data_IF_528022015596
#
_entry.id   IF_528022015596
#
_cell.length_a   1.000
_cell.length_b   1.000
_cell.length_c   1.000
_cell.angle_alpha   90.00
_cell.angle_beta   90.00
_cell.angle_gamma   90.00
#
_symmetry.space_group_name_H-M   'P 1'
#
loop_
_entity.id
_entity.type
_entity.pdbx_description
1 polymer ?
#
# COMPACT_ATOMS: atom_id res chain seq x y z
N UNK A 1 26.60 20.75 -22.60
CA UNK A 1 25.20 21.08 -22.57
C UNK A 1 24.90 20.82 -21.05
N UNK A 2 24.04 21.97 -20.26
CA UNK A 2 23.73 22.37 -19.46
C UNK A 2 22.82 21.55 -18.90
N UNK A 3 22.82 20.87 -17.80
CA UNK A 3 22.52 19.76 -16.80
C UNK A 3 20.69 20.63 -16.96
N UNK A 4 19.62 20.36 -16.61
CA UNK A 4 18.44 20.72 -16.63
C UNK A 4 18.15 21.01 -15.23
N UNK A 5 17.63 22.84 -14.59
CA UNK A 5 17.06 22.31 -13.69
C UNK A 5 15.90 22.01 -13.76
N UNK A 6 14.77 21.11 -12.82
CA UNK A 6 13.72 20.45 -12.95
C UNK A 6 12.61 21.87 -13.50
N UNK A 7 11.82 21.25 -14.77
CA UNK A 7 10.73 22.27 -15.54
C UNK A 7 9.68 22.23 -14.50
N UNK A 8 9.87 22.00 -13.10
CA UNK A 8 8.82 21.98 -12.09
C UNK A 8 9.14 23.55 -11.33
N UNK A 9 8.27 24.26 -10.51
CA UNK A 9 8.29 25.14 -9.78
C UNK A 9 6.98 25.30 -8.79
N UNK A 10 7.55 25.86 -7.66
CA UNK A 10 6.36 26.20 -7.03
C UNK A 10 6.17 27.65 -6.93
N UNK A 11 4.97 28.02 -7.39
CA UNK A 11 3.98 29.49 -7.37
C UNK A 11 3.48 30.11 -6.21
N UNK A 12 4.11 30.67 -5.28
CA UNK A 12 3.78 31.01 -4.16
C UNK A 12 2.09 31.79 -4.44
N UNK A 13 2.15 32.25 -5.76
CA UNK A 13 0.85 33.37 -6.01
C UNK A 13 -0.35 32.05 -5.56
N UNK A 14 -0.56 30.83 -6.91
CA UNK A 14 -1.52 30.58 -7.03
C UNK A 14 -1.56 29.24 -6.05
N UNK A 15 -0.40 29.42 -5.23
CA UNK A 15 -0.56 28.26 -4.69
C UNK A 15 -0.02 26.61 -5.02
N UNK A 16 0.30 26.06 -6.21
CA UNK A 16 0.30 25.37 -6.91
C UNK A 16 2.04 25.16 -8.14
N UNK A 17 2.01 23.88 -8.30
CA UNK A 17 3.06 23.62 -8.83
C UNK A 17 2.97 23.83 -10.69
N UNK A 18 3.60 24.44 -10.90
CA UNK A 18 3.77 24.93 -12.27
C UNK A 18 4.49 24.02 -13.33
N UNK A 19 4.22 22.83 -13.82
CA UNK A 19 4.27 22.55 -15.27
C UNK A 19 5.26 23.59 -16.29
N UNK A 20 6.14 23.93 -16.61
CA UNK A 20 6.91 24.37 -17.52
C UNK A 20 5.78 25.74 -18.21
N UNK A 21 6.80 26.79 -18.16
CA UNK A 21 6.43 28.32 -19.03
C UNK A 21 5.98 27.82 -20.00
N UNK A 22 6.34 27.45 -21.43
CA UNK A 22 6.06 26.66 -22.20
C UNK A 22 4.27 26.60 -22.57
N UNK A 23 3.55 26.35 -21.49
CA UNK A 23 2.49 25.77 -21.87
C UNK A 23 1.46 26.67 -21.45
N UNK A 24 2.10 28.04 -21.29
CA UNK A 24 0.73 29.03 -20.57
C UNK A 24 0.30 29.06 -19.11
N UNK A 25 0.59 27.74 -18.24
CA UNK A 25 0.38 27.74 -16.88
C UNK A 25 0.66 28.37 -16.15
N UNK A 26 0.01 29.38 -15.38
CA UNK A 26 1.02 30.46 -14.49
C UNK A 26 1.29 31.63 -15.00
N UNK A 27 1.45 31.49 -16.40
CA UNK A 27 1.61 33.24 -17.14
C UNK A 27 -0.13 33.49 -17.72
N UNK A 28 -0.82 34.34 -16.98
CA UNK A 28 -1.89 35.07 -16.86
C UNK A 28 -1.15 36.08 -17.83
N UNK A 29 -1.73 36.24 -18.96
CA UNK A 29 -1.20 37.40 -19.93
C UNK A 29 -1.11 38.58 -19.39
N UNK A 30 -1.52 39.16 -18.08
CA UNK A 30 -1.39 40.56 -17.65
C UNK A 30 -0.12 40.52 -17.09
N UNK A 31 0.25 39.74 -16.75
CA UNK A 31 1.63 39.53 -15.91
C UNK A 31 2.83 40.49 -15.98
N UNK A 32 3.37 40.98 -17.36
CA UNK A 32 4.61 41.15 -17.72
C UNK A 32 4.05 43.03 -17.41
N UNK A 33 2.63 43.48 -16.73
CA UNK A 33 2.57 44.82 -16.52
C UNK A 33 2.20 44.84 -14.80
N UNK A 34 2.51 43.86 -14.11
CA UNK A 34 2.41 44.10 -12.78
C UNK A 34 3.50 44.35 -11.85
N UNK A 35 3.34 45.02 -10.67
CA UNK A 35 4.63 45.80 -10.25
C UNK A 35 6.30 44.69 -9.53
N UNK A 36 5.95 43.55 -9.69
CA UNK A 36 6.79 41.95 -10.00
C UNK A 36 7.37 42.21 -11.52
N UNK A 37 7.02 42.82 -12.59
CA UNK A 37 7.37 42.47 -14.16
C UNK A 37 7.89 43.83 -14.31
N UNK A 38 8.94 43.48 -14.73
CA UNK A 38 9.93 44.38 -15.56
C UNK A 38 10.69 43.89 -16.39
N UNK A 39 10.62 44.32 -17.85
CA UNK A 39 11.45 43.79 -19.03
C UNK A 39 11.18 42.33 -19.26
N UNK A 40 10.45 41.69 -19.14
CA UNK A 40 10.23 40.08 -19.15
C UNK A 40 10.29 39.46 -17.77
N UNK A 41 10.94 39.98 -17.00
CA UNK A 41 11.23 38.64 -16.18
C UNK A 41 10.34 39.32 -14.86
N UNK A 42 10.20 37.88 -14.03
CA UNK A 42 9.24 38.02 -13.02
C UNK A 42 10.25 37.35 -11.66
N UNK A 43 10.39 37.97 -10.54
CA UNK A 43 11.51 37.96 -9.19
C UNK A 43 9.86 37.03 -7.96
N UNK A 44 10.59 36.39 -6.94
CA UNK A 44 9.58 37.10 -5.60
C UNK A 44 8.71 35.45 -5.15
N UNK A 45 7.64 35.34 -6.98
CA UNK A 45 6.75 34.28 -6.72
C UNK A 45 7.12 33.11 -6.80
N UNK A 46 8.35 32.65 -7.49
CA UNK A 46 8.58 30.93 -8.16
C UNK A 46 9.35 30.85 -7.01
N UNK A 47 9.41 29.53 -7.26
CA UNK A 47 10.36 28.65 -5.91
C UNK A 47 11.02 27.63 -6.27
N UNK A 48 12.13 27.37 -5.77
CA UNK A 48 12.78 25.82 -5.87
C UNK A 48 12.73 24.88 -5.17
N UNK A 49 11.96 23.61 -6.03
CA UNK A 49 11.37 22.76 -5.07
C UNK A 49 12.28 22.09 -4.12
N UNK A 50 13.75 21.94 -4.90
CA UNK A 50 14.82 21.17 -3.96
C UNK A 50 15.54 22.22 -3.31
N UNK A 51 15.46 23.16 -3.19
CA UNK A 51 16.40 24.11 -1.92
C UNK A 51 15.45 25.20 -1.56
N UNK A 52 14.19 25.68 -1.87
CA UNK A 52 13.19 26.42 -1.11
C UNK A 52 13.71 28.01 -1.72
N UNK A 53 15.14 28.28 -2.08
CA UNK A 53 14.71 29.60 -2.63
C UNK A 53 14.34 30.08 -3.82
N UNK A 54 14.17 31.42 -4.06
CA UNK A 54 13.60 32.38 -5.40
C UNK A 54 14.28 31.52 -6.45
N UNK A 55 13.28 31.45 -7.72
CA UNK A 55 13.22 32.05 -9.14
C UNK A 55 13.00 33.10 -9.49
N UNK A 56 13.91 33.45 -10.55
CA UNK A 56 13.15 34.56 -11.54
C UNK A 56 13.20 33.99 -12.74
N UNK A 57 12.09 34.36 -13.25
CA UNK A 57 11.47 33.60 -14.23
C UNK A 57 12.21 34.60 -15.33
N UNK A 58 12.80 34.08 -16.54
CA UNK A 58 12.95 35.04 -17.60
C UNK A 58 12.78 34.60 -18.83
N UNK A 59 12.96 35.48 -19.70
CA UNK A 59 12.48 35.48 -21.42
C UNK A 59 10.87 35.26 -21.23
N UNK A 60 10.44 35.88 -20.64
CA UNK A 60 8.63 36.04 -20.78
C UNK A 60 8.08 37.06 -21.95
N UNK A 61 8.79 37.56 -22.60
CA UNK A 61 8.23 38.21 -24.00
C UNK A 61 8.34 37.39 -24.86
N UNK A 62 6.94 37.86 -25.78
CA UNK A 62 6.69 36.93 -27.00
C UNK A 62 7.59 37.11 -27.79
N UNK A 63 8.57 38.36 -27.85
CA UNK A 63 10.20 38.69 -28.76
C UNK A 63 11.31 38.21 -28.44
N UNK A 64 11.49 37.14 -27.28
CA UNK A 64 12.85 36.59 -26.51
C UNK A 64 13.08 35.62 -27.62
N UNK A 65 14.32 35.83 -27.99
CA UNK A 65 15.33 34.90 -28.67
C UNK A 65 15.21 33.53 -28.05
N UNK A 66 15.40 33.76 -26.58
CA UNK A 66 15.53 32.43 -25.75
C UNK A 66 14.08 31.81 -25.21
N UNK A 67 13.46 30.65 -24.46
CA UNK A 67 12.46 30.15 -24.56
C UNK A 67 12.15 30.47 -22.99
N UNK A 68 11.24 30.89 -22.77
CA UNK A 68 10.50 31.43 -21.32
C UNK A 68 11.48 29.96 -20.37
N UNK A 69 12.28 30.28 -19.02
CA UNK A 69 12.66 29.38 -18.35
C UNK A 69 13.08 29.97 -16.70
N UNK A 70 13.14 29.40 -15.80
CA UNK A 70 13.19 29.79 -14.22
C UNK A 70 15.01 29.63 -14.19
N UNK A 71 15.48 30.42 -13.20
CA UNK A 71 16.74 30.33 -12.91
C UNK A 71 17.19 30.63 -11.52
N UNK A 72 17.83 30.61 -10.96
CA UNK A 72 18.30 30.85 -9.18
C UNK A 72 18.65 32.45 -10.02
N UNK A 73 18.93 33.43 -8.45
CA UNK A 73 19.43 34.35 -8.93
C UNK A 73 20.94 34.56 -8.77
N UNK A 74 21.41 33.77 -8.40
CA UNK A 74 22.71 33.16 -8.08
C UNK A 74 23.04 32.92 -9.49
N UNK A 75 24.08 33.09 -10.48
CA UNK A 75 24.13 32.60 -11.80
C UNK A 75 24.84 31.11 -11.77
N UNK A 76 25.16 30.76 -10.16
CA UNK A 76 26.04 29.56 -9.95
C UNK A 76 24.78 27.64 -10.19
N UNK A 77 23.45 28.23 -10.41
CA UNK A 77 22.39 27.67 -10.58
C UNK A 77 22.27 27.39 -9.17
N UNK A 78 21.21 25.93 -8.70
CA UNK A 78 20.52 25.32 -7.60
C UNK A 78 21.31 25.04 -6.70
N UNK A 79 21.61 25.37 -5.35
CA UNK A 79 22.10 24.76 -4.56
C UNK A 79 22.75 23.81 -3.78
N UNK A 80 20.73 23.28 -3.65
CA UNK A 80 20.72 22.03 -3.14
C UNK A 80 21.62 20.73 -3.86
N UNK A 81 22.03 20.40 -2.65
CA UNK A 81 23.17 18.84 -3.39
C UNK A 81 22.48 17.80 -4.20
N UNK A 82 23.06 17.59 -5.24
CA UNK A 82 22.78 16.57 -6.68
C UNK A 82 21.75 15.85 -5.99
N UNK A 83 22.38 14.83 -5.28
CA UNK A 83 21.12 13.80 -4.64
C UNK A 83 19.66 14.63 -4.16
N UNK A 84 19.63 15.99 -3.29
CA UNK A 84 18.66 16.31 -2.89
C UNK A 84 17.41 16.43 -4.47
N UNK A 85 18.33 17.24 -5.16
CA UNK A 85 17.77 17.72 -6.71
C UNK A 85 17.13 16.72 -7.10
N UNK A 86 17.90 15.20 -7.43
CA UNK A 86 17.39 14.56 -7.86
C UNK A 86 15.80 13.68 -7.38
N UNK A 87 16.43 14.10 -6.07
CA UNK A 87 14.81 12.98 -5.16
C UNK A 87 13.65 14.19 -5.46
N UNK A 88 13.98 15.40 -5.68
CA UNK A 88 12.87 16.61 -5.52
C UNK A 88 11.81 15.80 -6.87
N UNK A 89 13.06 16.07 -8.24
CA UNK A 89 12.59 15.84 -9.61
C UNK A 89 12.03 14.11 -9.72
N UNK A 90 12.38 13.33 -8.88
CA UNK A 90 11.76 11.76 -8.86
C UNK A 90 10.29 12.01 -8.52
N UNK A 91 10.42 12.51 -7.28
CA UNK A 91 8.83 12.93 -6.35
C UNK A 91 7.78 13.81 -6.89
N UNK A 92 7.94 14.74 -7.72
CA UNK A 92 7.84 15.67 -8.48
C UNK A 92 6.78 14.84 -9.85
N UNK A 93 7.93 13.91 -9.69
CA UNK A 93 7.72 13.25 -11.66
C UNK A 93 6.32 12.07 -10.79
N UNK A 94 6.75 11.80 -10.38
CA UNK A 94 5.97 10.57 -9.59
C UNK A 94 4.05 11.35 -9.07
N UNK A 95 4.34 12.46 -8.71
CA UNK A 95 2.90 13.19 -8.37
C UNK A 95 2.36 13.65 -9.83
N UNK A 96 3.05 14.01 -10.85
CA UNK A 96 2.88 14.25 -11.91
C UNK A 96 2.12 13.22 -12.89
N UNK A 97 2.37 11.99 -12.97
CA UNK A 97 2.22 10.89 -13.47
C UNK A 97 0.81 10.52 -12.68
N UNK A 98 0.50 10.52 -11.63
CA UNK A 98 -0.78 9.95 -10.47
C UNK A 98 -1.87 11.56 -10.72
N UNK A 99 -1.78 12.61 -10.91
CA UNK A 99 -2.44 13.61 -11.28
C UNK A 99 -2.86 13.40 -12.72
N UNK A 100 -2.28 13.00 -13.31
CA UNK A 100 -2.49 12.99 -15.05
C UNK A 100 -3.42 11.39 -15.09
N UNK A 101 -2.93 10.66 -14.32
CA UNK A 101 -3.88 9.20 -14.69
C UNK A 101 -5.43 9.21 -13.78
N UNK A 102 -5.27 10.27 -12.64
CA UNK A 102 -6.31 10.66 -12.18
C UNK A 102 -7.50 11.60 -12.50
N UNK A 103 -6.31 12.90 -13.71
CA UNK A 103 -7.38 13.53 -14.97
C UNK A 103 -7.82 12.55 -15.77
N UNK A 104 -7.14 11.50 -16.34
CA UNK A 104 -7.28 10.67 -17.23
C UNK A 104 -8.72 9.61 -16.88
N UNK A 105 -8.78 9.56 -15.55
CA UNK A 105 -9.87 8.95 -15.09
C UNK A 105 -11.09 9.16 -14.40
N UNK A 106 -10.83 11.00 -14.51
CA UNK A 106 -12.12 11.55 -13.97
C UNK A 106 -12.01 12.93 -15.19
N UNK A 107 -12.65 12.56 -16.13
CA UNK A 107 -12.64 14.11 -17.10
C UNK A 107 -13.64 15.02 -16.50
N UNK A 108 -13.44 16.33 -16.37
CA UNK A 108 -13.80 16.92 -15.74
C UNK A 108 -14.05 17.54 -14.24
N UNK A 109 -13.30 16.81 -13.81
CA UNK A 109 -13.22 17.00 -12.67
C UNK A 109 -11.96 17.65 -11.89
N UNK A 110 -11.87 18.55 -11.28
CA UNK A 110 -10.61 19.60 -10.56
C UNK A 110 -9.60 18.84 -9.68
N UNK A 111 -8.53 18.70 -10.31
CA UNK A 111 -7.26 17.97 -9.57
C UNK A 111 -6.10 18.55 -9.60
N UNK A 112 -6.58 19.94 -8.33
CA UNK A 112 -4.94 20.25 -8.11
C UNK A 112 -3.99 19.81 -7.46
N UNK A 113 -2.68 20.52 -7.88
CA UNK A 113 -1.87 20.24 -7.00
C UNK A 113 -0.94 21.84 -6.27
N UNK A 114 -1.55 21.10 -5.12
CA UNK A 114 -1.29 21.92 -3.66
C UNK A 114 -0.26 21.59 -2.41
N UNK A 115 0.22 22.75 -2.31
CA UNK A 115 0.98 22.11 -1.05
C UNK A 115 0.12 22.57 0.31
N UNK A 116 -0.36 21.94 0.68
CA UNK A 116 -0.75 21.30 2.25
C UNK A 116 -0.29 22.22 3.37
N UNK A 117 -0.86 23.26 4.22
CA UNK A 117 -0.17 24.25 4.98
C UNK A 117 0.97 22.76 6.09
N UNK A 118 1.96 23.35 6.74
CA UNK A 118 2.85 22.68 7.62
C UNK A 118 2.35 23.20 9.14
N UNK A 119 1.67 22.78 10.22
CA UNK A 119 1.93 23.33 11.16
C UNK A 119 1.93 23.42 11.92
N UNK A 120 3.59 22.99 11.91
CA UNK A 120 4.50 23.13 12.47
C UNK A 120 5.94 24.70 12.46
N UNK A 121 5.36 24.89 10.46
CA UNK A 121 5.95 26.32 10.12
C UNK A 121 4.48 27.15 9.71
N UNK A 122 4.26 28.25 10.94
CA UNK A 122 3.33 29.34 10.81
C UNK A 122 4.81 30.89 11.14
N UNK A 123 4.96 30.56 9.37
CA UNK A 123 5.78 32.14 9.18
C UNK A 123 5.69 32.60 8.28
N UNK A 124 5.36 34.21 7.87
CA UNK A 124 4.90 34.72 7.11
C UNK A 124 5.73 35.09 5.87
N UNK A 125 6.22 34.32 5.45
CA UNK A 125 7.14 34.69 3.80
C UNK A 125 8.06 33.55 3.51
N UNK A 126 8.36 32.90 3.94
CA UNK A 126 9.54 31.84 3.78
C UNK A 126 8.82 30.31 3.46
N UNK A 127 8.56 30.28 2.14
CA UNK A 127 8.73 28.45 2.26
C UNK A 127 9.56 28.05 2.54
N UNK A 128 9.14 26.82 3.24
CA UNK A 128 9.91 26.16 4.01
C UNK A 128 10.25 25.05 2.52
N UNK A 129 11.24 24.33 2.80
CA UNK A 129 11.61 23.53 2.21
C UNK A 129 11.62 22.23 2.70
N UNK A 130 9.89 21.79 2.60
CA UNK A 130 9.12 20.75 3.01
C UNK A 130 10.09 19.90 1.97
N UNK A 131 10.78 19.00 2.09
CA UNK A 131 11.08 17.56 1.35
C UNK A 131 9.63 16.68 0.71
N UNK A 132 8.64 17.23 0.83
CA UNK A 132 7.15 16.74 0.66
C UNK A 132 6.92 17.11 -0.47
N UNK A 133 6.51 16.25 -1.68
CA UNK A 133 6.03 17.46 -2.75
C UNK A 133 4.83 17.60 -2.31
N UNK A 134 3.99 18.35 -3.62
CA UNK A 134 2.33 19.20 -3.65
C UNK A 134 1.80 17.64 -3.10
N UNK A 135 0.66 17.52 -2.81
CA UNK A 135 -0.30 16.84 -2.60
C UNK A 135 -1.18 17.23 -4.06
N UNK A 136 -1.83 15.77 -3.98
CA UNK A 136 -2.89 15.83 -5.41
C UNK A 136 -4.38 16.58 -4.21
N UNK A 137 -5.18 17.11 -4.86
CA UNK A 137 -6.62 17.69 -4.31
C UNK A 137 -7.49 17.48 -5.59
N UNK A 138 -8.29 16.42 -5.22
CA UNK A 138 -9.41 15.78 -5.98
C UNK A 138 -10.54 16.39 -5.10
N UNK A 139 -11.17 17.33 -6.23
CA UNK A 139 -12.53 17.87 -5.65
C UNK A 139 -14.04 16.99 -6.49
N UNK A 140 -14.09 16.23 -6.00
CA UNK A 140 -15.38 15.42 -6.12
C UNK A 140 -16.98 15.82 -5.68
N UNK A 141 -17.91 15.61 -6.21
CA UNK A 141 -19.13 16.20 -5.64
C UNK A 141 -19.40 15.90 -4.15
N UNK A 142 -19.09 14.76 -3.87
CA UNK A 142 -19.73 14.47 -2.64
C UNK A 142 -18.52 14.38 -1.47
N UNK A 143 -17.27 14.62 -1.99
CA UNK A 143 -15.98 14.71 -0.76
C UNK A 143 -14.40 15.21 -1.57
N UNK A 144 -13.97 15.79 -1.07
CA UNK A 144 -12.54 15.94 -1.29
C UNK A 144 -11.65 15.49 -0.92
N UNK A 145 -10.88 15.08 -1.60
CA UNK A 145 -9.75 13.89 -1.37
C UNK A 145 -8.55 14.62 -1.45
N UNK A 146 -7.61 14.35 -0.64
CA UNK A 146 -6.12 14.95 -0.45
C UNK A 146 -5.24 14.13 -1.02
N UNK A 147 -4.25 13.86 -1.29
CA UNK A 147 -3.16 12.70 -2.04
C UNK A 147 -1.74 13.04 -1.63
N UNK A 148 -0.88 12.91 -0.49
CA UNK A 148 0.26 13.29 -0.44
C UNK A 148 1.11 11.57 -0.69
N UNK A 149 1.92 11.75 -1.69
CA UNK A 149 3.15 11.01 -1.78
C UNK A 149 4.11 11.36 -1.16
N UNK A 150 4.57 10.34 -0.64
CA UNK A 150 5.81 10.02 0.07
C UNK A 150 6.88 8.65 -0.05
N UNK A 151 8.10 9.16 0.24
CA UNK A 151 8.68 7.91 0.25
C UNK A 151 9.25 7.25 1.56
N UNK A 152 8.02 8.24 2.91
CA UNK A 152 8.43 7.72 4.24
C UNK A 152 7.71 8.75 5.19
N UNK A 153 7.00 7.84 5.76
CA UNK A 153 5.55 8.93 6.38
C UNK A 153 6.68 9.57 7.15
N UNK A 154 6.12 10.66 7.56
CA UNK A 154 6.81 11.67 8.97
C UNK A 154 5.95 11.08 10.60
N UNK A 155 6.46 10.65 11.61
CA UNK A 155 5.88 10.44 12.98
C UNK A 155 4.67 10.52 12.71
N UNK A 156 3.97 9.61 14.09
CA UNK A 156 2.93 9.71 14.29
C UNK A 156 2.32 10.95 14.95
N UNK A 157 2.63 11.96 15.72
CA UNK A 157 1.87 13.00 15.72
C UNK A 157 2.04 14.39 14.67
N UNK A 158 3.26 14.22 14.00
CA UNK A 158 3.07 14.66 12.55
C UNK A 158 1.88 14.17 11.60
N UNK A 159 1.64 13.37 11.72
CA UNK A 159 0.55 12.49 10.67
C UNK A 159 -0.94 13.43 11.57
N UNK A 160 -0.68 13.15 12.60
CA UNK A 160 -2.31 13.91 13.20
C UNK A 160 -2.17 15.54 13.54
N UNK A 161 -1.04 16.10 13.34
CA UNK A 161 -0.57 17.43 13.03
C UNK A 161 -1.13 17.77 11.40
N UNK A 162 -0.75 17.39 10.32
CA UNK A 162 -0.99 16.90 8.86
C UNK A 162 -2.25 16.83 8.23
N UNK A 163 -3.26 15.38 9.41
CA UNK A 163 -4.63 15.39 8.78
C UNK A 163 -5.43 16.50 9.78
N UNK A 164 -4.92 16.94 10.58
CA UNK A 164 -5.65 18.49 11.22
C UNK A 164 -5.28 19.14 10.12
N UNK A 165 -4.58 19.61 9.72
CA UNK A 165 -4.23 20.65 8.61
C UNK A 165 -4.52 20.46 7.30
N UNK A 166 -4.85 19.17 6.47
CA UNK A 166 -5.40 18.82 5.96
C UNK A 166 -7.60 19.28 6.07
N UNK A 167 -8.10 18.99 6.96
CA UNK A 167 -9.35 18.95 7.20
C UNK A 167 -9.63 20.16 7.63
N UNK A 168 -8.68 21.18 7.72
CA UNK A 168 -8.60 22.71 8.11
C UNK A 168 -8.58 23.59 6.78
N UNK A 169 -8.23 23.10 6.07
CA UNK A 169 -7.88 23.62 4.87
C UNK A 169 -8.45 23.25 3.69
N UNK A 170 -9.04 21.96 3.78
CA UNK A 170 -10.32 21.45 2.44
C UNK A 170 -11.68 20.42 2.87
N UNK A 171 -11.58 21.26 4.52
CA UNK A 171 -12.69 21.20 5.25
C UNK A 171 -13.11 19.75 5.69
N UNK A 172 -13.83 20.02 6.94
CA UNK A 172 -13.86 18.64 8.34
C UNK A 172 -14.20 17.53 7.39
N UNK A 173 -14.84 17.25 6.69
CA UNK A 173 -14.80 15.88 5.81
C UNK A 173 -14.28 15.53 4.44
N UNK A 174 -12.83 16.30 4.47
CA UNK A 174 -11.81 15.43 3.35
C UNK A 174 -10.87 14.47 3.99
N UNK A 175 -11.37 13.49 2.84
CA UNK A 175 -10.10 11.89 3.20
C UNK A 175 -9.01 12.71 3.08
N UNK A 176 -8.13 12.12 3.62
CA UNK A 176 -6.60 12.46 3.72
C UNK A 176 -6.19 11.04 3.32
N UNK A 177 -5.31 10.65 2.31
CA UNK A 177 -4.90 9.38 1.87
C UNK A 177 -3.07 9.67 1.68
N UNK A 178 -2.47 8.91 2.10
CA UNK A 178 -1.10 8.59 1.89
C UNK A 178 -0.88 7.82 0.62
N UNK A 179 0.45 7.87 -0.51
CA UNK A 179 0.62 6.64 -1.82
C UNK A 179 1.89 6.90 -1.17
N UNK A 180 2.71 5.66 -0.62
CA UNK A 180 4.47 5.46 -0.45
C UNK A 180 4.74 4.82 -1.27
N UNK A 181 5.73 5.20 -1.39
CA UNK A 181 7.17 4.40 -2.35
C UNK A 181 7.18 2.83 -1.65
N UNK A 182 7.17 1.75 -2.86
CA UNK A 182 7.23 0.19 -2.22
C UNK A 182 8.68 -0.26 -1.50
N UNK A 183 8.43 0.29 -0.05
CA UNK A 183 10.29 -0.60 0.53
C UNK A 183 10.89 -1.93 0.16
N UNK A 184 11.53 -2.36 -0.56
CA UNK A 184 11.79 -3.53 -0.45
C UNK A 184 12.24 -4.19 1.03
N UNK A 185 12.63 -3.80 1.81
CA UNK A 185 12.52 -4.21 3.26
C UNK A 185 11.67 -4.12 3.56
N UNK A 186 10.57 -3.65 3.73
CA UNK A 186 9.43 -3.90 4.29
C UNK A 186 8.39 -4.62 4.05
N UNK A 187 8.71 -5.09 2.25
CA UNK A 187 8.21 -5.95 1.68
C UNK A 187 9.07 -7.06 1.63
N UNK A 188 9.88 -7.69 2.10
CA UNK A 188 10.58 -8.68 2.28
C UNK A 188 10.56 -9.53 3.75
N UNK A 189 9.86 -8.58 4.40
CA UNK A 189 10.19 -9.56 6.14
C UNK A 189 8.63 -10.32 6.29
N UNK A 190 7.96 -10.30 5.61
CA UNK A 190 6.73 -10.88 5.85
C UNK A 190 6.58 -11.29 4.62
N UNK A 191 6.05 -12.90 4.87
CA UNK A 191 5.87 -14.15 3.63
C UNK A 191 4.49 -13.75 2.35
N UNK A 192 4.64 -14.05 1.45
CA UNK A 192 3.31 -13.46 0.98
C UNK A 192 2.27 -14.90 1.42
N UNK A 193 1.07 -14.10 1.23
CA UNK A 193 -0.68 -14.35 1.36
C UNK A 193 -0.93 -15.75 0.00
N UNK A 194 -0.71 -16.77 -0.27
CA UNK A 194 -1.32 -17.50 -1.26
C UNK A 194 -2.93 -17.56 -1.12
N UNK A 195 -3.91 -16.80 -2.06
CA UNK A 195 -5.18 -17.55 -1.74
C UNK A 195 -5.73 -18.11 -2.77
N UNK A 196 -6.98 -18.72 -3.11
CA UNK A 196 -7.79 -19.15 -3.97
C UNK A 196 -8.87 -18.68 -4.07
N UNK A 197 -9.41 -17.35 -4.89
CA UNK A 197 -11.17 -16.93 -4.40
C UNK A 197 -11.95 -18.11 -5.38
N UNK A 198 -12.97 -18.27 -4.47
CA UNK A 198 -13.87 -19.23 -5.79
C UNK A 198 -14.03 -18.72 -7.08
N UNK A 199 -13.89 -19.15 -7.90
CA UNK A 199 -14.05 -18.97 -9.31
C UNK A 199 -13.31 -17.83 -10.14
N UNK A 200 -11.90 -17.78 -8.99
CA UNK A 200 -10.83 -17.06 -9.83
C UNK A 200 -9.60 -17.72 -9.31
N UNK A 201 -8.44 -17.98 -10.00
CA UNK A 201 -6.96 -18.17 -10.13
C UNK A 201 -6.29 -17.71 -8.72
N UNK A 202 -5.46 -18.32 -8.13
CA UNK A 202 -4.88 -18.53 -7.43
C UNK A 202 -3.96 -17.01 -7.45
N UNK A 203 -4.49 -16.50 -6.76
CA UNK A 203 -3.89 -15.06 -6.90
C UNK A 203 -2.45 -15.43 -5.18
N UNK A 204 -1.49 -14.22 -5.84
CA UNK A 204 -0.38 -14.18 -4.53
C UNK A 204 -0.19 -12.69 -3.74
N UNK A 205 -0.72 -12.39 -2.47
CA UNK A 205 -0.83 -11.11 -1.78
C UNK A 205 0.54 -10.89 -1.23
N UNK A 206 1.04 -9.86 -1.70
CA UNK A 206 2.54 -9.22 -0.97
C UNK A 206 1.50 -8.87 1.04
N UNK A 207 2.65 -9.00 1.45
CA UNK A 207 2.49 -8.74 3.12
C UNK A 207 3.27 -8.28 3.93
N UNK A 208 2.75 -7.04 4.99
CA UNK A 208 3.92 -6.24 5.74
C UNK A 208 3.81 -6.55 6.84
N UNK A 209 4.51 -6.19 7.47
CA UNK A 209 4.40 -5.61 9.19
C UNK A 209 4.21 -4.02 9.35
N UNK A 210 3.67 -3.77 9.36
CA UNK A 210 2.52 -2.13 9.92
C UNK A 210 3.82 -1.80 10.50
N UNK A 211 3.90 -0.14 10.11
CA UNK A 211 5.10 0.40 11.20
C UNK A 211 3.67 1.69 12.08
N UNK A 212 4.23 2.27 12.89
CA UNK A 212 3.90 2.95 13.79
C UNK A 212 3.15 4.02 13.19
N UNK A 213 4.02 4.84 12.21
CA UNK A 213 3.37 5.82 11.30
C UNK A 213 2.15 5.15 10.42
N UNK A 214 2.23 4.17 9.77
CA UNK A 214 1.00 3.51 9.10
C UNK A 214 0.09 3.51 9.99
N UNK A 215 0.25 2.42 11.56
CA UNK A 215 -0.71 2.39 12.24
C UNK A 215 -1.81 3.90 12.74
N UNK A 216 -0.69 4.73 12.74
CA UNK A 216 -1.03 6.47 13.10
C UNK A 216 -2.03 6.75 11.91
N UNK A 217 -1.99 6.75 11.24
CA UNK A 217 -3.01 6.82 9.62
C UNK A 217 -4.07 6.52 9.73
N UNK A 218 -4.25 5.06 10.11
CA UNK A 218 -5.39 4.41 9.96
C UNK A 218 -6.18 4.93 11.18
N UNK A 219 -5.75 5.13 12.46
CA UNK A 219 -6.50 5.49 13.65
C UNK A 219 -7.06 6.78 13.59
N UNK A 220 -6.16 7.55 12.80
CA UNK A 220 -6.57 9.30 12.41
C UNK A 220 -8.05 9.19 11.34
N UNK A 221 -8.68 7.84 10.85
CA UNK A 221 -9.30 8.01 9.79
C UNK A 221 -8.42 8.61 8.60
N UNK A 222 -7.21 8.13 7.57
CA UNK A 222 -6.71 8.66 6.59
C UNK A 222 -6.79 7.13 6.02
N UNK A 223 -6.01 6.91 4.70
CA UNK A 223 -5.87 5.63 3.75
C UNK A 223 -4.28 6.07 3.94
N UNK A 224 -3.80 4.81 3.69
CA UNK A 224 -2.45 4.27 3.21
C UNK A 224 -2.51 2.85 2.06
N UNK A 225 -1.87 4.11 1.04
CA UNK A 225 -1.72 2.84 0.20
C UNK A 225 -0.48 2.44 -1.30
N UNK A 226 -0.11 1.97 -1.81
CA UNK A 226 1.65 1.88 -2.02
C UNK A 226 1.69 2.02 -3.80
N UNK A 227 2.08 2.51 -4.67
CA UNK A 227 2.17 2.39 -5.99
C UNK A 227 3.39 1.72 -6.36
N UNK A 228 2.59 0.55 -7.06
CA UNK A 228 3.12 -0.64 -7.97
C UNK A 228 3.44 -0.54 -9.53
N UNK A 229 4.45 0.14 -10.09
CA UNK A 229 3.68 1.14 -11.17
C UNK A 229 1.96 1.40 -11.67
N UNK A 230 1.93 0.67 -12.31
CA UNK A 230 0.19 1.05 -13.04
C UNK A 230 -0.59 0.29 -11.66
N UNK A 231 -0.29 -0.43 -10.79
CA UNK A 231 -1.45 -1.22 -9.45
C UNK A 231 -1.44 -0.30 -8.42
N UNK A 232 -2.24 -0.28 -7.62
CA UNK A 232 -2.37 0.46 -6.21
C UNK A 232 -2.53 -1.10 -4.91
N UNK A 233 -1.61 -0.88 -4.06
CA UNK A 233 -1.97 -1.82 -3.41
C UNK A 233 -2.53 -1.17 -2.20
N UNK A 234 -3.62 -2.34 -1.64
CA UNK A 234 -4.44 -1.78 -0.47
C UNK A 234 -4.64 -2.63 0.80
N UNK A 235 -4.25 -2.06 1.59
CA UNK A 235 -3.80 -2.99 2.75
C UNK A 235 -5.05 -3.56 3.51
N UNK A 236 -5.44 -4.76 4.42
CA UNK A 236 -6.57 -5.45 5.19
C UNK A 236 -5.43 -5.72 5.95
N UNK A 237 -5.99 -6.61 7.33
CA UNK A 237 -5.61 -7.13 7.93
C UNK A 237 -5.55 -8.07 7.93
N UNK A 238 -4.43 -9.22 8.33
CA UNK A 238 -4.01 -10.24 8.18
C UNK A 238 -3.69 -10.69 9.55
N UNK A 239 -4.48 -11.55 10.15
CA UNK A 239 -4.30 -11.96 11.69
C UNK A 239 -4.14 -13.80 11.90
N UNK A 240 -2.48 -13.71 12.06
CA UNK A 240 -2.22 -15.06 11.89
C UNK A 240 -2.47 -16.13 13.30
N UNK A 241 -3.47 -16.83 13.73
CA UNK A 241 -3.78 -17.75 14.50
C UNK A 241 -3.49 -19.06 14.83
N UNK A 242 -3.58 -20.29 15.73
CA UNK A 242 -4.03 -21.74 16.35
C UNK A 242 -5.29 -21.73 16.39
N UNK A 243 -5.70 -22.98 15.81
CA UNK A 243 -6.87 -23.29 15.94
C UNK A 243 -7.48 -24.14 17.43
N UNK A 244 -7.98 -23.53 18.53
CA UNK A 244 -7.89 -24.01 19.60
C UNK A 244 -9.26 -25.18 19.59
N UNK A 245 -8.45 -26.53 20.37
CA UNK A 245 -9.42 -27.71 19.79
C UNK A 245 -10.72 -27.74 20.65
N UNK A 246 -11.52 -27.73 20.07
CA UNK A 246 -13.12 -27.74 20.75
C UNK A 246 -13.20 -29.47 21.18
N UNK A 247 -14.31 -29.80 22.14
CA UNK A 247 -14.85 -31.37 22.09
C UNK A 247 -14.99 -31.59 21.06
N UNK A 248 -14.21 -33.07 20.67
CA UNK A 248 -14.79 -33.74 19.46
C UNK A 248 -13.71 -33.43 18.63
N UNK A 249 -13.22 -32.47 18.32
CA UNK A 249 -12.22 -32.47 17.37
C UNK A 249 -10.74 -33.00 18.43
N UNK A 250 -9.63 -33.65 16.86
CA UNK A 250 -8.34 -33.51 17.21
C UNK A 250 -7.78 -33.11 15.92
N UNK A 251 -6.53 -32.92 16.31
CA UNK A 251 -5.85 -32.11 15.59
C UNK A 251 -4.27 -32.19 15.71
N UNK A 252 -3.68 -33.38 16.13
CA UNK A 252 -2.79 -34.05 15.98
C UNK A 252 -2.37 -34.85 14.48
N UNK A 253 -2.83 -34.63 13.66
CA UNK A 253 -3.19 -35.40 12.52
C UNK A 253 -1.49 -35.85 12.08
N UNK A 254 -1.58 -37.31 11.68
CA UNK A 254 -0.06 -38.18 11.52
C UNK A 254 0.99 -37.34 10.66
N UNK A 255 0.77 -36.85 9.17
CA UNK A 255 1.34 -36.24 8.09
C UNK A 255 1.70 -34.57 8.39
N UNK A 256 2.36 -34.02 7.38
CA UNK A 256 2.57 -32.53 7.27
C UNK A 256 0.99 -31.65 7.54
N UNK A 257 -0.11 -32.15 7.49
CA UNK A 257 -0.91 -31.37 8.23
C UNK A 257 -0.87 -31.06 9.86
N UNK A 258 -0.14 -31.56 10.73
CA UNK A 258 0.58 -31.94 12.00
C UNK A 258 0.73 -30.41 12.14
N UNK A 259 1.48 -29.87 11.23
CA UNK A 259 2.53 -28.59 10.89
C UNK A 259 1.14 -27.17 10.41
N UNK A 260 0.70 -27.83 10.02
CA UNK A 260 0.36 -26.81 8.38
C UNK A 260 -1.43 -26.83 8.75
N UNK A 261 -2.43 -27.72 9.55
CA UNK A 261 -4.23 -27.74 10.01
C UNK A 261 -4.40 -26.65 11.31
N UNK A 262 -3.24 -26.74 11.96
CA UNK A 262 -3.56 -25.72 13.44
C UNK A 262 -3.14 -24.39 12.90
N UNK A 263 -2.26 -24.23 12.08
CA UNK A 263 -1.67 -22.58 11.75
C UNK A 263 -2.74 -22.20 10.70
N UNK A 264 -3.61 -21.19 11.23
CA UNK A 264 -4.52 -20.59 10.33
C UNK A 264 -4.30 -18.53 10.40
N UNK A 265 -5.50 -18.48 9.67
CA UNK A 265 -5.59 -16.81 9.58
C UNK A 265 -7.02 -16.60 9.17
N UNK A 266 -7.20 -15.20 9.74
CA UNK A 266 -8.51 -14.37 9.39
C UNK A 266 -8.07 -13.06 9.34
N UNK A 267 -8.60 -12.58 7.99
CA UNK A 267 -8.94 -11.13 8.02
C UNK A 267 -9.51 -10.44 8.58
N UNK A 268 -9.39 -9.22 8.22
CA UNK A 268 -10.08 -7.76 8.42
C UNK A 268 -9.79 -6.41 7.57
N UNK A 269 -10.96 -6.53 7.22
CA UNK A 269 -11.58 -5.15 6.14
C UNK A 269 -12.86 -4.78 6.62
N UNK A 270 -12.72 -3.56 5.56
CA UNK A 270 -12.22 -2.78 4.31
C UNK A 270 -11.12 -2.01 4.80
N UNK A 271 -10.44 -2.15 5.93
CA UNK A 271 -9.33 -1.37 6.49
C UNK A 271 -8.88 -2.61 7.67
N UNK A 272 -7.28 -2.84 7.99
CA UNK A 272 -6.51 -3.56 8.93
C UNK A 272 -6.97 -3.47 9.99
N UNK A 273 -7.09 -3.78 11.36
CA UNK A 273 -7.76 -3.23 12.67
C UNK A 273 -6.16 -3.39 13.06
N UNK A 274 -6.01 -2.78 14.43
CA UNK A 274 -4.94 -2.36 14.75
C UNK A 274 -4.34 -3.67 15.17
N UNK A 275 -4.93 -4.84 15.77
CA UNK A 275 -4.05 -6.30 15.93
C UNK A 275 -3.92 -6.92 15.50
N UNK A 276 -3.88 -6.39 14.01
CA UNK A 276 -3.83 -7.49 13.07
C UNK A 276 -2.29 -7.65 12.89
N UNK A 277 -1.56 -9.00 13.11
CA UNK A 277 -0.58 -9.40 13.25
C UNK A 277 0.65 -9.40 11.71
N UNK A 278 0.31 -8.83 10.67
CA UNK A 278 0.59 -8.14 9.45
C UNK A 278 -0.94 -7.65 8.68
N UNK A 279 -0.37 -6.82 7.54
CA UNK A 279 -1.27 -6.22 6.76
C UNK A 279 -1.37 -7.19 5.27
N UNK A 280 -2.14 -7.98 4.82
CA UNK A 280 -2.08 -8.29 3.73
C UNK A 280 -2.09 -7.40 2.63
N UNK A 281 -2.02 -7.08 1.13
CA UNK A 281 -2.16 -6.45 0.26
C UNK A 281 -3.15 -6.49 -1.10
N UNK A 282 -3.94 -6.12 -1.71
CA UNK A 282 -4.99 -6.42 -2.85
C UNK A 282 -4.07 -5.82 -3.30
N UNK A 283 -3.70 -5.92 -4.74
CA UNK A 283 -3.33 -5.53 -5.89
C UNK A 283 -5.07 -4.82 -7.01
N UNK A 284 -5.03 -3.76 -6.61
CA UNK A 284 -6.16 -3.32 -8.01
C UNK A 284 -5.15 -2.08 -8.84
N UNK A 285 -5.81 -2.48 -10.44
CA UNK A 285 -5.50 -1.60 -11.37
C UNK A 285 -5.89 0.55 -10.47
N UNK A 286 -5.46 1.34 -10.73
CA UNK A 286 -5.49 2.80 -10.19
C UNK A 286 -7.30 2.80 -11.09
N UNK A 287 -7.36 2.46 -12.10
CA UNK A 287 -8.81 2.82 -12.82
C UNK A 287 -10.13 2.36 -11.88
N UNK A 288 -9.75 1.27 -11.08
CA UNK A 288 -10.46 0.69 -10.74
C UNK A 288 -11.23 1.26 -9.09
N UNK A 289 -10.06 1.65 -8.69
CA UNK A 289 -10.76 2.75 -7.48
C UNK A 289 -11.52 4.18 -7.78
N UNK A 290 -11.54 3.95 -9.09
CA UNK A 290 -11.81 5.96 -9.47
C UNK A 290 -13.35 5.60 -10.66
N UNK A 291 -13.68 4.52 -10.55
CA UNK A 291 -14.42 3.99 -11.50
C UNK A 291 -15.86 5.07 -11.66
N UNK A 292 -16.75 5.39 -10.82
CA UNK A 292 -17.75 6.37 -11.14
C UNK A 292 -18.24 7.47 -10.67
N UNK A 293 -17.56 8.07 -9.34
CA UNK A 293 -17.92 9.17 -8.56
C UNK A 293 -17.11 10.63 -8.16
N UNK A 294 -15.64 10.72 -9.00
CA UNK A 294 -15.13 11.60 -8.34
C UNK A 294 -14.40 10.80 -7.33
N UNK A 295 -14.54 10.20 -6.66
CA UNK A 295 -14.10 9.90 -5.38
C UNK A 295 -13.21 8.41 -5.25
N UNK A 296 -12.23 7.81 -4.30
CA UNK A 296 -11.90 6.88 -4.35
C UNK A 296 -12.16 5.51 -3.50
N UNK A 297 -13.00 4.89 -4.72
CA UNK A 297 -13.64 3.80 -4.26
C UNK A 297 -12.91 2.40 -3.63
N UNK A 298 -13.40 2.01 -2.37
CA UNK A 298 -13.18 0.46 -1.95
C UNK A 298 -13.99 -0.47 -2.52
N UNK A 299 -15.04 -0.43 -3.48
CA UNK A 299 -15.58 -1.28 -4.01
C UNK A 299 -15.28 -2.44 -4.17
N UNK A 300 -14.24 -2.09 -5.12
CA UNK A 300 -13.41 -3.46 -6.15
C UNK A 300 -12.32 -4.30 -4.95
N UNK A 301 -11.79 -3.21 -4.10
CA UNK A 301 -10.89 -4.20 -2.99
C UNK A 301 -11.75 -4.48 -2.02
N UNK A 302 -12.87 -4.14 -1.74
CA UNK A 302 -14.08 -4.82 -0.79
C UNK A 302 -14.68 -6.47 -1.11
N UNK A 303 -14.92 -6.15 -2.54
CA UNK A 303 -15.31 -6.90 -3.18
C UNK A 303 -13.90 -8.66 -3.59
N UNK A 304 -13.12 -8.25 -3.07
CA UNK A 304 -11.73 -8.98 -3.35
C UNK A 304 -11.90 -9.92 -1.61
N UNK A 305 -11.81 -8.70 -1.15
CA UNK A 305 -11.61 -9.34 0.57
C UNK A 305 -12.77 -10.14 0.81
N UNK A 306 -14.26 -9.61 0.68
CA UNK A 306 -15.09 -10.58 1.00
C UNK A 306 -14.82 -12.02 0.22
N UNK A 307 -14.27 -12.18 -1.17
CA UNK A 307 -14.17 -13.11 -1.68
C UNK A 307 -12.63 -13.94 -0.91
N UNK A 308 -12.17 -12.89 -0.57
CA UNK A 308 -10.75 -13.75 0.74
C UNK A 308 -11.87 -14.34 2.26
N UNK A 309 -12.30 -13.54 3.24
CA UNK A 309 -13.60 -13.94 3.68
C UNK A 309 -14.28 -15.50 3.55
N UNK A 310 -14.91 -15.94 2.15
CA UNK A 310 -15.21 -17.14 2.07
C UNK A 310 -14.43 -18.23 1.81
N UNK A 311 -13.01 -17.75 1.03
CA UNK A 311 -11.94 -18.59 1.37
C UNK A 311 -12.11 -19.19 3.10
N UNK A 312 -11.77 -18.09 3.57
CA UNK A 312 -11.45 -18.26 5.00
C UNK A 312 -12.60 -19.21 5.59
N UNK A 313 -13.87 -18.84 5.47
CA UNK A 313 -14.77 -19.78 6.17
C UNK A 313 -15.18 -20.45 5.18
N UNK A 314 -14.50 -21.27 4.31
CA UNK A 314 -14.78 -22.83 3.67
C UNK A 314 -13.48 -23.32 4.17
N UNK A 315 -11.86 -22.55 4.27
CA UNK A 315 -11.04 -23.31 4.64
C UNK A 315 -11.49 -23.41 6.46
N UNK A 316 -12.00 -22.38 7.37
CA UNK A 316 -12.15 -23.13 8.44
C UNK A 316 -12.86 -24.32 8.83
N UNK A 317 -14.33 -24.60 8.19
CA UNK A 317 -15.12 -25.66 7.74
C UNK A 317 -14.75 -26.54 7.84
N UNK A 318 -13.50 -26.72 6.96
CA UNK A 318 -13.07 -27.94 6.02
C UNK A 318 -12.14 -28.06 7.31
N UNK A 319 -11.00 -27.70 7.74
CA UNK A 319 -10.21 -27.80 9.15
C UNK A 319 -11.07 -28.64 10.32
N UNK A 320 -11.95 -28.21 10.68
CA UNK A 320 -12.68 -28.69 11.62
C UNK A 320 -13.91 -29.31 11.06
N UNK A 321 -13.69 -30.06 10.12
CA UNK A 321 -14.66 -31.19 9.50
C UNK A 321 -13.75 -32.75 9.42
N UNK A 322 -12.56 -31.76 8.94
CA UNK A 322 -11.21 -32.79 9.11
C UNK A 322 -10.66 -33.58 10.50
N UNK A 323 -10.85 -32.48 11.33
CA UNK A 323 -10.40 -32.75 13.08
C UNK A 323 -11.65 -33.60 13.55
N UNK A 324 -12.62 -33.40 12.95
CA UNK A 324 -13.84 -34.23 13.60
C UNK A 324 -13.81 -35.24 13.19
N UNK A 325 -13.39 -35.38 11.81
CA UNK A 325 -13.33 -36.68 11.34
C UNK A 325 -12.02 -37.85 12.05
N UNK A 326 -11.11 -37.20 12.13
CA UNK A 326 -9.54 -37.84 12.87
C UNK A 326 -10.01 -38.40 14.23
N UNK A 327 -11.12 -37.46 15.29
CA UNK A 327 -11.55 -37.76 16.42
C UNK A 327 -12.47 -38.79 16.05
N UNK A 328 -12.99 -38.66 15.35
CA UNK A 328 -14.34 -39.98 15.48
C UNK A 328 -13.92 -41.29 14.82
N UNK A 329 -12.84 -41.23 13.68
CA UNK A 329 -12.11 -42.40 13.13
C UNK A 329 -10.78 -43.10 14.50
N UNK A 330 -11.16 -42.28 15.61
CA UNK A 330 -10.24 -42.88 17.03
C UNK A 330 -11.26 -43.26 18.15
N UNK A 331 -12.33 -42.56 17.81
CA UNK A 331 -12.85 -43.61 18.83
C UNK A 331 -14.34 -44.47 18.28
N UNK A 332 -13.53 -44.84 16.93
CA UNK A 332 -14.63 -45.49 16.49
C UNK A 332 -14.03 -47.20 16.98
N UNK A 333 -15.14 -48.25 17.38
CA UNK A 333 -14.45 -49.20 17.96
C UNK A 333 -13.42 -50.32 17.02
N UNK A 334 -12.38 -50.79 17.55
CA UNK A 334 -11.95 -51.74 16.65
C UNK A 334 -12.74 -52.67 15.90
N UNK A 335 -12.22 -52.19 14.49
CA UNK A 335 -12.82 -53.15 13.34
C UNK A 335 -13.10 -54.66 14.45
N UNK A 336 -14.36 -55.36 13.92
CA UNK A 336 -14.47 -56.69 14.33
C UNK A 336 -13.46 -57.78 13.45
N UNK A 337 -12.53 -58.46 14.64
CA UNK A 337 -11.72 -59.30 14.11
C UNK A 337 -11.70 -60.24 12.92
N UNK A 338 -11.37 -60.26 11.69
CA UNK A 338 -12.08 -60.86 10.41
C UNK A 338 -12.02 -62.70 10.47
N UNK A 339 -13.36 -62.45 10.72
CA UNK A 339 -13.57 -64.06 11.19
C UNK A 339 -13.29 -64.99 10.06
N UNK A 340 -12.59 -65.78 10.75
CA UNK A 340 -11.87 -66.95 9.98
C UNK A 340 -12.61 -67.78 9.29
N UNK A 341 -13.53 -67.58 8.62
CA UNK A 341 -14.47 -68.43 7.49
C UNK A 341 -13.38 -69.26 6.71
N UNK A 342 -13.72 -70.16 6.58
CA UNK A 342 -12.54 -71.25 5.95
C UNK A 342 -12.54 -70.83 4.62
N UNK A 343 -11.22 -70.24 4.09
CA UNK A 343 -10.74 -69.95 2.65
C UNK A 343 -11.28 -71.01 1.71
N UNK A 344 -12.02 -70.89 0.84
CA UNK A 344 -11.96 -71.77 -0.40
C UNK A 344 -10.80 -72.25 -1.39
N UNK A 345 -10.53 -72.97 -1.76
CA UNK A 345 -9.68 -73.93 -2.11
C UNK A 345 -8.90 -73.39 -3.27
N UNK A 346 -8.06 -72.85 -3.31
CA UNK A 346 -6.75 -72.29 -4.69
C UNK A 346 -6.46 -73.14 -5.58
N UNK A 347 -7.40 -73.32 -6.77
CA UNK A 347 -6.88 -74.47 -7.84
C UNK A 347 -5.46 -74.13 -7.81
N UNK A 348 -5.26 -75.68 -8.16
CA UNK A 348 -3.91 -75.65 -8.21
C UNK A 348 -3.38 -75.66 -9.70
N UNK A 349 -2.58 -74.61 -9.96
CA UNK A 349 -1.63 -74.03 -11.28
C UNK A 349 -0.70 -75.16 -11.46
N UNK A 350 -0.40 -76.26 -12.47
CA UNK A 350 0.40 -76.60 -13.28
C UNK A 350 1.37 -75.91 -13.58
N UNK A 351 3.29 -76.20 -13.54
CA UNK A 351 4.06 -75.61 -14.16
C UNK A 351 4.03 -75.42 -15.85
N UNK A 352 4.21 -74.25 -16.49
CA UNK A 352 5.56 -73.62 -16.48
C UNK A 352 6.53 -74.75 -17.53
N UNK A 353 7.66 -73.40 -17.81
CA UNK A 353 7.75 -72.25 -18.53
C UNK A 353 7.98 -71.79 -19.70
N UNK A 354 8.39 -70.73 -20.34
CA UNK A 354 8.99 -69.38 -20.10
C UNK A 354 7.78 -68.27 -20.64
N UNK A 355 8.67 -67.35 -21.50
CA UNK A 355 9.85 -67.11 -22.06
C UNK A 355 10.06 -65.44 -22.06
N UNK A 356 11.36 -64.55 -21.77
CA UNK A 356 11.79 -63.13 -21.75
C UNK A 356 11.07 -62.39 -21.80
N UNK A 357 11.58 -61.57 -20.97
CA UNK A 357 11.10 -59.84 -20.47
C UNK A 357 11.92 -58.99 -21.59
N UNK A 358 11.28 -57.48 -21.15
CA UNK A 358 11.22 -56.58 -20.02
C UNK A 358 10.35 -55.56 -20.06
N UNK A 359 10.57 -55.15 -18.40
CA UNK A 359 9.89 -53.91 -17.98
C UNK A 359 9.79 -52.37 -18.88
N UNK A 360 8.63 -52.19 -19.27
CA UNK A 360 9.02 -50.69 -19.19
C UNK A 360 9.02 -49.66 -17.50
N UNK A 361 9.98 -48.90 -17.39
CA UNK A 361 10.18 -47.86 -16.79
C UNK A 361 9.60 -46.69 -17.14
N UNK A 362 9.21 -46.78 -15.63
CA UNK A 362 8.57 -44.98 -15.39
C UNK A 362 9.53 -43.78 -15.69
N UNK A 363 9.10 -42.79 -16.19
CA UNK A 363 10.07 -41.91 -16.46
C UNK A 363 10.79 -41.36 -14.92
N UNK A 364 11.60 -40.81 -14.73
CA UNK A 364 12.10 -40.19 -13.59
C UNK A 364 11.56 -38.33 -13.86
N UNK A 365 11.44 -37.66 -12.81
CA UNK A 365 11.44 -36.23 -12.70
C UNK A 365 12.54 -35.78 -13.58
N UNK A 366 12.88 -34.58 -14.21
CA UNK A 366 13.84 -33.56 -14.74
C UNK A 366 14.40 -33.43 -13.36
N UNK A 367 15.66 -33.05 -13.37
CA UNK A 367 16.72 -32.57 -12.64
C UNK A 367 16.95 -31.26 -13.62
N UNK A 368 18.14 -30.20 -12.95
CA UNK A 368 18.31 -28.80 -13.48
C UNK A 368 19.78 -29.64 -14.25
N UNK A 369 19.67 -28.65 -15.27
CA UNK A 369 21.24 -28.47 -16.09
C UNK A 369 22.04 -27.46 -15.59
N UNK A 370 23.07 -28.01 -15.02
CA UNK A 370 24.34 -26.95 -14.67
C UNK A 370 25.52 -27.49 -15.22
N UNK A 371 25.86 -27.17 -16.48
CA UNK A 371 27.25 -27.03 -17.25
C UNK A 371 27.88 -26.11 -16.55
N UNK A 372 28.95 -26.09 -16.22
CA UNK A 372 30.09 -25.50 -15.95
C UNK A 372 31.35 -26.00 -16.35
N UNK A 373 32.10 -25.04 -17.36
CA UNK A 373 33.51 -24.99 -18.17
C UNK A 373 34.41 -24.21 -17.50
N UNK A 374 35.73 -24.41 -17.16
CA UNK A 374 36.34 -23.83 -16.46
C UNK A 374 37.65 -22.78 -17.60
N UNK A 375 38.42 -22.40 -17.07
CA UNK A 375 38.69 -21.42 -15.81
C UNK A 375 39.00 -19.57 -16.17
N UNK A 376 40.04 -19.09 -15.59
CA UNK A 376 41.52 -19.91 -14.31
C UNK A 376 41.34 -18.84 -13.84
N UNK A 377 41.60 -19.04 -12.13
CA UNK A 377 41.90 -17.56 -11.34
C UNK A 377 42.13 -17.41 -9.68
N UNK A 378 42.96 -18.47 -9.68
CA UNK A 378 43.46 -18.12 -7.96
C UNK A 378 44.83 -18.39 -7.67
N UNK A 379 45.36 -18.17 -6.39
CA UNK A 379 44.91 -18.11 -5.15
C UNK A 379 44.99 -16.45 -4.06
N UNK A 380 44.64 -16.92 -2.98
CA UNK A 380 44.65 -16.53 -1.79
C UNK A 380 43.82 -16.78 -0.53
N UNK A 381 44.12 -17.54 0.38
CA UNK A 381 43.09 -17.76 1.86
C UNK A 381 43.05 -16.62 2.73
N UNK A 382 41.67 -17.01 3.39
CA UNK A 382 41.43 -15.64 4.42
C UNK A 382 40.57 -16.91 5.21
N UNK A 383 40.52 -17.56 6.05
CA UNK A 383 39.40 -18.01 6.81
C UNK A 383 39.14 -17.09 8.13
N UNK A 384 37.89 -16.71 8.29
CA UNK A 384 37.44 -16.46 9.64
C UNK A 384 35.46 -16.23 9.69
N UNK A 385 34.69 -17.03 10.33
CA UNK A 385 33.31 -16.76 10.76
C UNK A 385 33.15 -16.39 11.50
N UNK A 386 32.23 -15.13 11.99
CA UNK A 386 31.88 -14.54 13.00
C UNK A 386 30.60 -15.29 13.90
N UNK A 387 30.89 -15.31 15.60
CA UNK A 387 29.68 -15.96 15.76
C UNK A 387 28.79 -14.79 16.14
N UNK A 388 27.19 -14.68 16.44
CA UNK A 388 26.31 -14.42 16.69
C UNK A 388 25.18 -14.65 17.48
N UNK A 389 24.75 -15.21 18.94
CA UNK A 389 25.12 -14.49 19.73
C UNK A 389 23.30 -14.49 19.71
N UNK A 390 22.49 -15.12 20.11
CA UNK A 390 20.63 -15.32 20.82
C UNK A 390 20.77 -13.85 21.64
N UNK A 391 20.24 -13.06 21.23
CA UNK A 391 19.47 -11.97 22.31
C UNK A 391 18.50 -12.54 23.42
N UNK A 392 18.32 -12.86 24.42
CA UNK A 392 17.07 -13.64 25.05
C UNK A 392 16.63 -12.27 26.10
N UNK A 393 15.43 -11.99 25.53
CA UNK A 393 14.59 -10.76 26.09
C UNK A 393 13.71 -11.67 27.19
N UNK A 394 13.72 -10.51 28.30
CA UNK A 394 13.38 -11.05 29.71
C UNK A 394 11.71 -11.02 29.62
N UNK A 395 10.68 -11.70 30.38
CA UNK A 395 9.42 -11.37 30.29
C UNK A 395 9.34 -10.15 31.63
N UNK A 396 8.52 -9.11 31.47
CA UNK A 396 8.09 -8.54 32.90
C UNK A 396 7.12 -9.57 33.67
N UNK A 397 6.90 -9.28 34.64
CA UNK A 397 5.93 -10.00 35.61
C UNK A 397 4.74 -9.85 35.59
N UNK A 398 3.84 -10.28 36.78
CA UNK A 398 2.30 -10.65 37.29
C UNK A 398 2.10 -8.71 37.75
N UNK A 399 0.28 -9.41 37.82
CA UNK A 399 -0.03 -8.44 39.05
C UNK A 399 0.23 -7.19 38.87
N UNK A 400 -0.31 -6.19 38.03
CA UNK A 400 -0.76 -4.60 37.74
C UNK A 400 -2.46 -4.78 37.23
N UNK A 401 -2.61 -4.06 38.30
CA UNK A 401 -4.35 -4.33 37.70
C UNK A 401 -5.26 -2.52 37.33
N UNK A 402 -4.82 -1.99 36.56
CA UNK A 402 -5.04 -0.34 36.47
C UNK A 402 -7.15 -0.47 36.13
N UNK A 403 -7.39 0.62 36.70
CA UNK A 403 -9.05 0.91 36.88
C UNK A 403 -9.30 1.61 35.57
N UNK A 404 -9.80 0.60 34.45
CA UNK A 404 -10.36 1.63 33.07
C UNK A 404 -11.24 2.57 32.88
N UNK A 405 -11.42 3.43 32.79
CA UNK A 405 -12.47 4.63 32.69
C UNK A 405 -14.37 4.35 32.50
N UNK A 406 -14.68 4.46 33.46
CA UNK A 406 -16.59 4.47 33.01
C UNK A 406 -16.96 4.92 31.72
N UNK A 407 -17.15 4.29 30.68
CA UNK A 407 -17.82 5.12 29.35
C UNK A 407 -19.22 5.56 29.80
N UNK A 408 -19.50 6.99 29.64
CA UNK A 408 -20.92 6.55 29.54
C UNK A 408 -21.77 5.89 28.78
N UNK A 409 -23.08 5.85 28.82
CA UNK A 409 -24.06 5.51 27.84
C UNK A 409 -24.49 6.35 26.17
N UNK A 410 -24.27 6.22 25.42
CA UNK A 410 -24.50 6.55 24.12
C UNK A 410 -26.08 7.16 23.90
N UNK A 411 -26.58 8.49 23.85
CA UNK A 411 -27.86 9.01 24.07
C UNK A 411 -28.50 8.22 22.57
N UNK A 412 -29.70 7.54 23.04
CA UNK A 412 -30.67 7.17 21.97
C UNK A 412 -31.33 8.20 21.00
N UNK A 413 -31.17 7.68 19.94
CA UNK A 413 -31.73 8.76 18.40
C UNK A 413 -32.12 9.71 18.77
N UNK A 414 -31.72 10.70 17.15
CA UNK A 414 -32.47 12.20 17.20
C UNK A 414 -33.38 11.91 16.82
N UNK A 415 -34.58 12.74 16.84
CA UNK A 415 -35.94 12.75 15.97
C UNK A 415 -35.94 12.97 14.93
N UNK A 416 -37.23 12.71 14.25
CA UNK A 416 -37.18 12.15 12.54
C UNK A 416 -38.05 13.87 12.23
N UNK A 417 -36.99 14.63 11.99
CA UNK A 417 -37.31 16.00 11.39
C UNK A 417 -37.76 15.81 10.12
N UNK A 418 -39.36 16.18 9.96
CA UNK A 418 -40.40 16.07 9.01
C UNK A 418 -39.98 17.55 8.36
N UNK A 419 -39.16 17.48 6.85
CA UNK A 419 -39.29 18.49 6.12
C UNK A 419 -40.58 18.74 5.42
N UNK A 420 -41.23 20.30 6.27
CA UNK A 420 -42.16 21.25 5.40
C UNK A 420 -41.04 21.50 4.21
N UNK A 421 -42.15 21.96 3.29
CA UNK A 421 -41.42 22.43 1.82
C UNK A 421 -42.47 23.97 2.01
N UNK A 422 -41.81 25.21 1.82
CA UNK A 422 -42.32 26.16 1.31
C UNK A 422 -42.68 26.44 -0.12
N UNK A 423 -44.33 27.28 -0.39
CA UNK A 423 -45.08 26.79 -1.29
C UNK A 423 -44.40 27.89 -2.72
N UNK A 424 -44.39 27.72 -4.22
CA UNK A 424 -43.77 28.82 -4.67
C UNK A 424 -44.93 29.52 -4.72
N UNK A 425 -44.08 31.01 -4.51
CA UNK A 425 -44.70 31.93 -5.92
C UNK A 425 -44.50 31.97 -6.73
N UNK A 426 -45.62 32.45 -7.64
CA UNK A 426 -45.24 33.07 -9.23
C UNK A 426 -45.55 34.75 -8.89
N UNK A 427 -44.54 35.43 -9.71
CA UNK A 427 -44.76 36.28 -10.56
C UNK A 427 -43.18 36.89 -11.63
#
# INVERSE_FOLDING_TARGET
MITGMSDWVWDRKTRQLIESLHKGAGLETGLARGPYGVAGTIRGRYACRACGQDLIARALSPTAKQQPHFRHESSAGCPAPAERRRKAGLDDEVVLELRDTLVRAWPGVPVDLVLVRDPEIEDEGDPPATGHPPAIVVRGAEQTVVIEHVRTLPGADRILARQRAVRAQFGPGAAHVWFLAKDPMQFARCGKLSVAPRGRDRTVHATIAPTAEQLAVITAGGGVYWLDGKQVLIPYGVHDFVHAPEKGEAWDFPDWRRKVWPNDWRISHPLPEPDATRWGLVPLALHQMTGTKATFSLREAREVMQALEDVQRARWRRRRADARELHASRQAPPAPAPTSGPSPAAPVSPHAPELAQPRQKKPPPPQPQTQAEAGIGAPGAGTQSPTAQSATCPLPDRDGRPTGPVIPPLPLHPPSARRRFPPRRRT
#
